data_IF_335452964164
#
_entry.id   IF_335452964164
#
_cell.length_a   1.000
_cell.length_b   1.000
_cell.length_c   1.000
_cell.angle_alpha   90.00
_cell.angle_beta   90.00
_cell.angle_gamma   90.00
#
_symmetry.space_group_name_H-M   'P 1'
#
loop_
_entity.id
_entity.type
_entity.pdbx_description
1 polymer ?
#
# COMPACT_ATOMS: atom_id res chain seq x y z
N UNK A 1 30.05 31.16 -30.13
CA UNK A 1 31.35 29.86 -30.90
C UNK A 1 33.06 30.65 -30.24
N UNK A 2 33.53 30.08 -29.64
CA UNK A 2 34.73 30.25 -28.86
C UNK A 2 34.59 31.25 -28.03
N UNK A 3 35.32 30.88 -26.64
CA UNK A 3 36.68 30.40 -26.26
C UNK A 3 36.98 30.70 -24.58
N UNK A 4 37.18 29.32 -24.02
CA UNK A 4 38.71 29.20 -23.60
C UNK A 4 39.39 30.30 -22.52
N UNK A 5 39.84 29.85 -21.23
CA UNK A 5 40.73 29.01 -20.58
C UNK A 5 40.82 29.31 -19.48
N UNK A 6 41.43 28.01 -18.80
CA UNK A 6 42.17 27.97 -17.48
C UNK A 6 43.39 28.87 -16.59
N UNK A 7 43.74 29.06 -15.74
CA UNK A 7 44.89 28.28 -15.17
C UNK A 7 45.11 28.82 -13.49
N UNK A 8 45.99 27.78 -13.12
CA UNK A 8 46.93 27.66 -11.34
C UNK A 8 47.85 28.33 -11.72
N UNK A 9 48.73 28.77 -10.35
CA UNK A 9 48.84 28.15 -9.13
C UNK A 9 49.71 29.26 -8.03
N UNK A 10 49.56 29.18 -6.77
CA UNK A 10 50.47 28.88 -6.18
C UNK A 10 51.02 30.60 -5.30
N UNK A 11 51.03 30.09 -3.82
CA UNK A 11 52.32 30.50 -3.28
C UNK A 11 51.92 30.60 -1.55
N UNK A 12 52.78 30.33 -0.48
CA UNK A 12 52.53 30.23 1.03
C UNK A 12 53.89 30.52 1.66
N UNK A 13 54.44 29.93 3.19
CA UNK A 13 54.14 29.14 3.96
C UNK A 13 53.88 29.21 5.09
N UNK A 14 53.90 28.41 6.50
CA UNK A 14 54.57 28.75 7.80
C UNK A 14 53.34 29.36 8.83
N UNK A 15 52.77 28.16 9.85
CA UNK A 15 53.13 27.73 10.75
C UNK A 15 53.13 28.68 12.00
N UNK A 16 52.33 28.48 13.31
CA UNK A 16 52.78 27.11 14.40
C UNK A 16 51.28 27.03 15.05
N UNK A 17 51.39 26.20 15.92
CA UNK A 17 50.02 25.37 16.82
C UNK A 17 50.26 26.18 18.35
N UNK A 18 48.97 25.86 18.86
CA UNK A 18 48.73 25.14 20.42
C UNK A 18 47.37 24.82 20.71
N UNK A 19 47.28 23.28 21.22
CA UNK A 19 46.40 22.42 21.80
C UNK A 19 46.90 22.41 23.28
N UNK A 20 45.87 21.92 24.16
CA UNK A 20 45.81 21.60 25.82
C UNK A 20 45.95 22.62 26.21
N UNK A 21 44.85 23.08 27.56
CA UNK A 21 44.85 21.89 27.81
C UNK A 21 43.07 22.20 29.67
N UNK A 22 42.22 21.99 29.93
CA UNK A 22 40.75 21.84 31.01
C UNK A 22 41.08 22.45 31.60
N UNK A 23 39.80 22.77 32.34
CA UNK A 23 39.58 22.88 33.73
C UNK A 23 40.06 24.21 34.51
N UNK A 24 39.28 25.11 34.20
CA UNK A 24 39.14 26.20 35.53
C UNK A 24 37.30 26.35 35.77
N UNK A 25 36.97 26.32 36.95
CA UNK A 25 35.01 25.54 37.50
C UNK A 25 35.41 27.47 38.69
N UNK A 26 34.26 27.62 38.51
CA UNK A 26 33.75 28.35 39.77
C UNK A 26 34.00 29.82 39.85
N UNK A 27 33.24 30.63 39.57
CA UNK A 27 32.07 31.55 40.23
C UNK A 27 31.63 32.59 38.93
N UNK A 28 30.44 32.40 38.78
CA UNK A 28 29.42 32.61 40.24
C UNK A 28 28.09 31.90 40.16
N UNK A 29 27.37 31.84 40.93
CA UNK A 29 26.15 31.72 41.60
C UNK A 29 25.98 32.60 41.74
N UNK A 30 24.50 33.09 40.88
CA UNK A 30 22.73 33.89 41.62
C UNK A 30 21.70 33.78 40.80
N UNK A 31 20.60 32.81 40.86
CA UNK A 31 19.40 33.32 39.82
C UNK A 31 19.03 34.54 40.12
N UNK A 32 17.84 35.18 39.81
CA UNK A 32 16.49 34.28 38.74
C UNK A 32 16.69 34.69 37.08
N UNK A 33 16.20 33.79 36.29
CA UNK A 33 14.58 34.19 35.38
C UNK A 33 14.15 35.48 35.17
N UNK A 34 14.09 35.71 34.42
CA UNK A 34 13.25 36.51 33.57
C UNK A 34 13.41 36.96 32.36
N UNK A 35 12.65 37.48 31.29
CA UNK A 35 13.02 37.66 30.08
C UNK A 35 13.66 36.96 28.74
N UNK A 36 12.65 35.69 28.57
CA UNK A 36 12.78 35.37 27.22
C UNK A 36 11.54 34.43 26.67
N UNK A 37 10.43 35.74 27.02
CA UNK A 37 8.91 35.24 26.13
C UNK A 37 8.89 36.76 26.00
N UNK A 38 7.66 36.74 24.86
CA UNK A 38 7.13 38.23 23.86
C UNK A 38 8.30 38.13 22.92
N UNK A 39 8.35 37.92 21.75
CA UNK A 39 8.56 38.19 21.09
C UNK A 39 8.50 37.38 19.70
N UNK A 40 7.08 36.64 19.63
CA UNK A 40 6.67 36.28 18.40
C UNK A 40 4.74 36.12 18.58
N UNK A 41 4.27 37.48 18.89
CA UNK A 41 2.83 37.17 19.06
C UNK A 41 1.80 38.40 18.28
N UNK A 42 2.41 39.03 17.57
CA UNK A 42 2.15 40.14 16.40
C UNK A 42 1.99 40.02 14.74
N UNK A 43 1.46 38.73 14.71
CA UNK A 43 0.75 38.38 12.94
C UNK A 43 -0.43 37.48 13.33
N UNK A 44 -1.49 37.61 12.75
CA UNK A 44 -2.56 37.27 12.87
C UNK A 44 -3.33 38.15 14.38
N UNK A 45 -4.08 39.17 14.06
CA UNK A 45 -5.23 39.42 14.17
C UNK A 45 -6.21 39.24 13.73
N UNK A 46 -7.40 38.10 13.87
CA UNK A 46 -8.61 38.17 12.99
C UNK A 46 -9.11 39.67 12.55
N UNK A 47 -9.33 39.74 11.64
CA UNK A 47 -10.27 40.58 11.04
C UNK A 47 -11.69 40.02 11.29
N UNK A 48 -12.43 40.51 12.25
CA UNK A 48 -13.90 40.95 12.71
C UNK A 48 -14.87 40.87 11.38
N UNK A 49 -15.29 40.25 10.22
CA UNK A 49 -16.07 40.38 9.24
C UNK A 49 -17.58 40.72 10.07
N UNK A 50 -18.17 42.17 9.70
CA UNK A 50 -19.32 42.22 9.69
C UNK A 50 -20.41 41.28 9.44
N UNK A 51 -21.54 41.19 10.04
CA UNK A 51 -23.02 40.20 9.30
C UNK A 51 -23.36 41.33 8.39
N UNK A 52 -23.03 41.33 7.20
CA UNK A 52 -24.30 41.39 6.34
C UNK A 52 -25.42 40.53 6.18
N UNK A 53 -26.67 40.93 5.96
CA UNK A 53 -28.16 40.37 5.41
C UNK A 53 -28.22 39.78 4.35
N UNK A 54 -28.52 38.42 4.57
CA UNK A 54 -28.59 37.07 3.55
C UNK A 54 -29.27 37.94 2.24
N UNK A 55 -28.52 37.86 1.14
CA UNK A 55 -29.80 37.83 -0.21
C UNK A 55 -30.21 36.70 -0.57
N UNK A 56 -31.71 36.52 -0.98
CA UNK A 56 -32.24 35.28 -1.12
C UNK A 56 -31.82 34.35 -1.92
N UNK A 57 -31.88 33.30 -1.51
CA UNK A 57 -31.11 31.81 -2.30
C UNK A 57 -31.96 32.03 -3.52
N UNK A 58 -31.22 31.55 -5.04
CA UNK A 58 -32.15 32.04 -6.64
C UNK A 58 -32.38 30.27 -6.68
N UNK A 59 -33.30 29.59 -6.39
CA UNK A 59 -33.65 28.19 -6.57
C UNK A 59 -33.15 27.65 -7.50
N UNK A 60 -32.10 26.73 -7.08
CA UNK A 60 -31.17 25.82 -8.11
C UNK A 60 -31.84 24.71 -8.53
N UNK A 61 -32.62 25.08 -9.98
CA UNK A 61 -33.11 23.80 -10.78
C UNK A 61 -32.12 22.72 -11.02
N UNK A 62 -32.77 21.07 -10.59
CA UNK A 62 -32.32 20.25 -10.34
C UNK A 62 -31.76 19.88 -11.67
N UNK A 63 -30.60 20.00 -11.74
CA UNK A 63 -29.75 19.01 -12.97
C UNK A 63 -29.36 17.92 -12.45
N UNK A 64 -30.26 16.52 -13.42
CA UNK A 64 -30.13 15.78 -12.76
C UNK A 64 -28.90 14.75 -12.64
N UNK A 65 -28.72 14.09 -11.09
CA UNK A 65 -27.21 13.24 -10.97
C UNK A 65 -27.60 12.00 -11.63
N UNK A 66 -26.48 12.55 -12.27
CA UNK A 66 -25.94 10.78 -13.43
C UNK A 66 -25.67 10.49 -11.85
N UNK A 67 -26.00 8.78 -11.54
CA UNK A 67 -25.38 8.46 -10.33
C UNK A 67 -24.00 8.31 -10.20
N UNK A 68 -23.66 8.49 -9.57
CA UNK A 68 -21.54 8.44 -8.75
C UNK A 68 -21.64 7.23 -8.84
N UNK A 69 -20.90 6.13 -9.93
CA UNK A 69 -20.92 5.03 -9.82
C UNK A 69 -19.80 4.80 -8.49
N UNK A 70 -20.38 4.36 -7.36
CA UNK A 70 -19.55 3.98 -6.20
C UNK A 70 -18.01 3.33 -6.85
N UNK A 71 -17.05 3.67 -6.35
CA UNK A 71 -15.67 3.33 -6.39
C UNK A 71 -15.40 1.32 -6.18
N UNK A 72 -15.33 1.04 -6.87
CA UNK A 72 -14.99 -0.48 -6.52
C UNK A 72 -13.49 -0.02 -5.92
N UNK A 73 -13.37 -1.34 -4.86
CA UNK A 73 -12.65 -1.44 -3.72
C UNK A 73 -12.24 -2.82 -4.50
N UNK A 74 -10.82 -2.89 -4.65
CA UNK A 74 -10.14 -3.89 -5.11
C UNK A 74 -9.43 -5.02 -3.98
N UNK A 75 -8.75 -4.15 -2.71
CA UNK A 75 -8.49 -4.48 -1.59
C UNK A 75 -9.53 -4.40 -0.15
N UNK A 76 -9.16 -5.03 0.74
CA UNK A 76 -10.04 -4.48 1.65
C UNK A 76 -9.70 -4.90 3.14
N UNK A 77 -9.86 -5.04 4.67
CA UNK A 77 -9.60 -5.74 5.55
C UNK A 77 -11.65 -6.10 6.20
N UNK A 78 -11.36 -7.42 5.90
CA UNK A 78 -12.26 -7.90 6.48
C UNK A 78 -12.41 -7.96 8.12
N UNK A 79 -13.19 -7.88 9.37
CA UNK A 79 -12.77 -7.94 10.72
C UNK A 79 -13.98 -8.18 11.86
N UNK A 80 -13.67 -9.21 12.31
CA UNK A 80 -14.51 -9.24 13.56
C UNK A 80 -14.09 -9.25 14.72
N UNK A 81 -14.65 -9.89 16.06
CA UNK A 81 -13.77 -10.13 17.26
C UNK A 81 -12.68 -11.26 17.29
N UNK A 82 -12.39 -11.99 16.54
CA UNK A 82 -11.79 -13.15 16.52
C UNK A 82 -10.41 -13.07 15.07
N UNK A 83 -10.44 -12.19 14.48
CA UNK A 83 -10.17 -11.86 12.75
C UNK A 83 -10.34 -11.05 12.60
N UNK A 84 -9.00 -10.37 11.58
CA UNK A 84 -8.90 -9.73 10.99
C UNK A 84 -8.27 -10.30 9.15
N UNK A 85 -8.45 -9.90 8.24
CA UNK A 85 -8.60 -10.55 7.45
C UNK A 85 -8.36 -9.43 6.27
N UNK A 86 -6.88 -9.45 5.05
CA UNK A 86 -6.78 -9.16 3.79
C UNK A 86 -7.01 -9.36 3.24
N UNK A 87 -8.16 -8.66 2.72
CA UNK A 87 -8.83 -9.24 1.17
C UNK A 87 -8.78 -8.84 0.15
N UNK A 88 -8.12 -9.35 -1.12
CA UNK A 88 -8.18 -9.13 -2.37
C UNK A 88 -9.35 -9.11 -3.42
N UNK A 89 -9.97 -8.31 -4.41
CA UNK A 89 -11.30 -8.85 -4.90
C UNK A 89 -10.83 -9.71 -6.54
N UNK A 90 -11.84 -10.62 -6.92
CA UNK A 90 -11.60 -10.81 -8.19
C UNK A 90 -12.98 -10.52 -8.94
N UNK A 91 -12.68 -9.39 -9.90
CA UNK A 91 -14.09 -8.60 -10.32
C UNK A 91 -13.98 -9.10 -11.82
N UNK A 92 -15.43 -9.17 -12.23
CA UNK A 92 -15.82 -9.68 -13.36
C UNK A 92 -16.37 -8.36 -13.93
N UNK A 93 -15.86 -8.26 -15.96
CA UNK A 93 -16.48 -7.36 -16.69
C UNK A 93 -16.74 -7.82 -17.87
N UNK A 94 -17.93 -7.72 -18.32
CA UNK A 94 -18.59 -8.24 -20.04
C UNK A 94 -18.33 -7.41 -20.64
N UNK A 95 -18.03 -7.76 -22.12
CA UNK A 95 -18.70 -7.33 -23.18
C UNK A 95 -19.29 -7.83 -24.36
N UNK A 96 -20.22 -8.26 -24.74
CA UNK A 96 -20.88 -9.51 -25.78
C UNK A 96 -20.45 -10.47 -25.11
N UNK A 97 -19.84 -11.34 -25.99
CA UNK A 97 -19.46 -12.94 -25.57
C UNK A 97 -18.27 -13.04 -24.65
N UNK A 98 -17.32 -11.79 -24.46
CA UNK A 98 -15.92 -11.61 -23.71
C UNK A 98 -16.29 -11.08 -22.09
N UNK A 99 -15.82 -12.11 -21.55
CA UNK A 99 -15.67 -11.53 -19.88
C UNK A 99 -14.03 -11.49 -19.38
N UNK A 100 -13.71 -10.38 -18.81
CA UNK A 100 -12.54 -10.09 -17.91
C UNK A 100 -12.50 -10.48 -16.83
N UNK A 101 -11.84 -11.14 -15.96
CA UNK A 101 -11.60 -10.81 -14.49
C UNK A 101 -10.48 -10.18 -13.95
N UNK A 102 -10.69 -8.90 -13.57
CA UNK A 102 -9.80 -8.08 -12.36
C UNK A 102 -9.02 -8.95 -11.65
N UNK A 103 -8.05 -9.53 -11.34
CA UNK A 103 -8.04 -10.56 -10.52
C UNK A 103 -6.55 -10.13 -9.76
N UNK A 104 -6.92 -9.20 -8.48
CA UNK A 104 -5.97 -8.64 -7.64
C UNK A 104 -5.44 -9.40 -6.54
N UNK A 105 -4.21 -9.12 -6.36
CA UNK A 105 -3.52 -9.95 -5.88
C UNK A 105 -2.48 -8.97 -4.78
N UNK A 106 -1.65 -9.76 -3.82
CA UNK A 106 -0.64 -8.96 -3.18
C UNK A 106 0.49 -10.33 -3.03
N UNK A 107 2.11 -9.43 -3.13
CA UNK A 107 3.18 -10.17 -3.47
C UNK A 107 3.67 -10.91 -1.94
N UNK A 108 2.84 -11.26 -1.22
CA UNK A 108 3.11 -12.01 0.45
C UNK A 108 1.93 -12.28 0.80
N UNK A 109 1.11 -13.36 0.85
CA UNK A 109 0.43 -14.22 1.43
C UNK A 109 0.52 -15.70 2.11
N UNK A 110 -0.72 -15.50 2.74
CA UNK A 110 -0.94 -17.41 3.46
C UNK A 110 -0.84 -18.16 2.46
N UNK A 111 -0.16 -19.10 2.42
CA UNK A 111 0.20 -20.17 1.76
C UNK A 111 -1.71 -21.02 0.13
N UNK A 112 -2.25 -21.12 1.42
CA UNK A 112 -3.93 -21.26 0.67
C UNK A 112 -4.16 -20.22 -0.59
N UNK A 113 -3.55 -18.83 0.08
CA UNK A 113 -4.14 -17.87 -1.31
C UNK A 113 -3.93 -18.55 -2.55
N UNK A 114 -2.14 -18.48 -2.46
CA UNK A 114 -1.91 -19.11 -3.92
C UNK A 114 -2.06 -20.11 -4.86
N UNK A 115 -2.54 -21.11 -3.62
CA UNK A 115 -2.81 -22.54 -4.36
C UNK A 115 -4.68 -22.28 -4.73
N UNK A 116 -5.77 -21.33 -3.87
CA UNK A 116 -6.71 -21.19 -4.70
C UNK A 116 -6.54 -20.37 -6.24
N UNK A 117 -5.64 -19.44 -5.93
CA UNK A 117 -5.44 -18.32 -7.34
C UNK A 117 -4.95 -19.60 -8.44
N UNK A 118 -3.75 -20.54 -8.59
CA UNK A 118 -3.33 -20.89 -9.61
C UNK A 118 -4.31 -22.47 -9.71
N UNK A 119 -5.37 -22.93 -9.24
CA UNK A 119 -6.32 -23.83 -9.51
C UNK A 119 -7.33 -22.92 -10.10
N UNK A 120 -8.06 -21.83 -9.70
CA UNK A 120 -8.88 -20.80 -10.49
C UNK A 120 -8.21 -20.60 -11.86
N UNK A 121 -6.68 -19.97 -11.70
CA UNK A 121 -6.26 -19.60 -13.55
C UNK A 121 -6.41 -20.52 -14.53
N UNK A 122 -6.80 -21.87 -14.47
CA UNK A 122 -7.05 -22.59 -15.10
C UNK A 122 -8.32 -23.14 -15.84
N UNK A 123 -9.36 -21.83 -15.66
CA UNK A 123 -10.65 -21.01 -16.15
C UNK A 123 -10.60 -20.69 -17.06
N UNK A 124 -9.20 -19.73 -17.27
CA UNK A 124 -9.22 -18.71 -18.42
C UNK A 124 -8.25 -19.53 -19.88
N UNK A 125 -8.83 -18.74 -20.94
CA UNK A 125 -8.32 -19.00 -22.66
C UNK A 125 -7.31 -18.29 -22.49
N UNK A 126 -6.88 -17.14 -21.72
CA UNK A 126 -5.80 -16.51 -21.91
C UNK A 126 -5.56 -15.96 -20.31
N UNK A 127 -4.60 -16.01 -19.11
CA UNK A 127 -4.24 -15.30 -18.49
C UNK A 127 -2.89 -14.32 -18.41
N UNK A 128 -3.64 -12.83 -18.34
CA UNK A 128 -3.00 -11.59 -18.28
C UNK A 128 -2.06 -11.55 -17.00
N UNK A 129 -0.80 -11.62 -17.13
CA UNK A 129 -0.28 -11.29 -16.26
C UNK A 129 0.86 -9.98 -16.22
N UNK A 130 1.12 -9.31 -14.60
CA UNK A 130 2.39 -8.34 -14.68
C UNK A 130 2.98 -9.11 -13.63
N UNK A 131 4.70 -8.57 -14.45
CA UNK A 131 5.86 -8.82 -13.98
C UNK A 131 6.67 -8.17 -15.32
N UNK A 132 7.22 -6.70 -14.45
CA UNK A 132 8.71 -6.09 -15.24
C UNK A 132 9.54 -6.94 -16.01
N UNK A 133 9.78 -6.93 -16.71
CA UNK A 133 10.98 -8.10 -17.56
C UNK A 133 10.74 -9.49 -17.94
N UNK A 134 9.67 -9.64 -17.55
CA UNK A 134 8.87 -11.07 -17.52
C UNK A 134 9.00 -11.76 -18.74
N UNK A 135 9.52 -10.84 -19.97
CA UNK A 135 9.42 -11.74 -21.15
C UNK A 135 10.45 -12.83 -21.54
N UNK A 136 11.17 -13.36 -20.77
CA UNK A 136 12.11 -13.99 -20.69
C UNK A 136 12.30 -14.86 -19.73
N UNK A 137 11.16 -15.00 -18.99
CA UNK A 137 11.22 -16.31 -17.98
C UNK A 137 10.82 -17.21 -18.28
N UNK A 138 12.06 -18.06 -18.37
CA UNK A 138 12.24 -19.66 -17.82
C UNK A 138 12.46 -19.44 -16.60
N UNK A 139 11.11 -20.08 -15.53
CA UNK A 139 10.86 -20.29 -14.56
C UNK A 139 11.75 -20.48 -13.59
N UNK A 140 13.11 -21.50 -14.46
CA UNK A 140 14.55 -21.76 -13.68
C UNK A 140 15.34 -20.47 -13.45
N UNK A 141 15.14 -19.33 -14.29
CA UNK A 141 15.90 -17.89 -14.22
C UNK A 141 15.44 -17.06 -13.45
N UNK A 142 14.37 -17.16 -13.11
CA UNK A 142 13.20 -15.92 -12.57
C UNK A 142 13.73 -16.44 -11.06
N UNK A 143 13.59 -17.90 -10.45
CA UNK A 143 14.02 -18.53 -9.30
C UNK A 143 15.37 -18.37 -8.77
N UNK A 144 16.15 -17.95 -10.46
CA UNK A 144 18.02 -17.99 -9.95
C UNK A 144 18.30 -16.24 -10.29
N UNK A 145 17.49 -15.34 -10.57
CA UNK A 145 17.95 -13.84 -11.06
C UNK A 145 17.40 -13.86 -9.28
N UNK A 146 16.58 -13.81 -8.55
CA UNK A 146 16.26 -13.50 -7.18
C UNK A 146 17.58 -14.19 -6.69
N UNK A 147 17.81 -15.22 -6.74
CA UNK A 147 18.80 -15.67 -6.38
C UNK A 147 20.23 -15.23 -6.41
N UNK A 148 20.45 -14.96 -7.03
CA UNK A 148 22.19 -14.59 -7.92
C UNK A 148 22.53 -13.61 -8.34
N UNK A 149 21.79 -12.27 -8.45
CA UNK A 149 22.09 -10.76 -8.73
C UNK A 149 21.87 -9.87 -7.68
N UNK A 150 22.57 -9.02 -8.44
CA UNK A 150 22.55 -7.58 -7.16
C UNK A 150 23.45 -6.97 -6.69
N UNK A 151 24.21 -5.77 -6.58
CA UNK A 151 24.83 -5.20 -5.58
C UNK A 151 24.47 -5.49 -4.28
N UNK A 152 25.75 -5.06 -3.60
CA UNK A 152 25.70 -5.31 -1.49
C UNK A 152 24.46 -5.07 -1.29
N UNK A 153 23.65 -4.19 -1.55
CA UNK A 153 22.75 -3.19 -1.12
C UNK A 153 21.57 -4.11 -1.58
N UNK A 154 21.34 -4.06 -2.68
CA UNK A 154 19.68 -5.16 -3.44
C UNK A 154 20.02 -6.62 -2.46
N UNK A 155 20.90 -6.75 -2.38
CA UNK A 155 21.03 -8.32 -2.10
C UNK A 155 20.92 -8.25 -0.48
N UNK A 156 21.47 -7.41 0.44
CA UNK A 156 20.97 -6.78 1.70
C UNK A 156 19.45 -6.48 1.68
N UNK A 157 18.93 -5.76 0.88
CA UNK A 157 17.44 -5.57 0.86
C UNK A 157 16.40 -6.81 0.75
N UNK A 158 17.14 -7.90 -0.64
CA UNK A 158 16.40 -9.32 -0.67
C UNK A 158 16.97 -10.15 0.83
N UNK A 159 17.53 -9.72 1.37
CA UNK A 159 17.62 -10.32 2.89
C UNK A 159 16.88 -10.64 4.02
N UNK A 160 16.60 -8.78 4.09
CA UNK A 160 15.49 -8.17 4.66
C UNK A 160 14.27 -8.35 4.71
N UNK A 161 13.73 -8.55 2.95
CA UNK A 161 12.74 -8.75 2.64
C UNK A 161 12.24 -10.47 2.94
N UNK A 162 13.17 -11.16 2.34
CA UNK A 162 12.65 -13.08 2.88
C UNK A 162 12.78 -13.35 3.86
N UNK A 163 13.63 -12.23 5.16
CA UNK A 163 13.46 -12.58 6.55
C UNK A 163 12.37 -11.66 7.36
N UNK A 164 12.17 -10.81 6.60
CA UNK A 164 10.27 -10.26 7.17
C UNK A 164 9.20 -11.56 6.67
N UNK A 165 9.45 -12.27 5.53
CA UNK A 165 8.59 -12.94 4.82
C UNK A 165 8.45 -14.38 5.96
N UNK A 166 9.68 -14.56 5.82
CA UNK A 166 9.46 -15.98 7.04
C UNK A 166 9.11 -15.52 8.43
N UNK A 167 9.57 -14.37 9.27
CA UNK A 167 8.51 -13.90 10.54
C UNK A 167 7.26 -13.59 10.58
N UNK A 168 6.57 -12.86 9.53
CA UNK A 168 5.71 -12.91 9.14
C UNK A 168 4.77 -14.61 8.66
N UNK A 169 5.67 -15.36 8.15
CA UNK A 169 4.89 -16.70 8.23
C UNK A 169 3.84 -16.36 7.12
N UNK A 170 4.60 -16.33 5.76
CA UNK A 170 4.09 -15.43 4.95
C UNK A 170 5.03 -16.33 3.16
N UNK A 171 4.02 -16.32 2.53
CA UNK A 171 4.84 -16.91 1.14
C UNK A 171 4.64 -15.71 0.07
N UNK A 172 5.89 -15.94 -0.70
CA UNK A 172 5.65 -15.20 -2.22
C UNK A 172 5.28 -15.71 -2.68
N UNK A 173 4.45 -14.34 -3.76
CA UNK A 173 3.63 -14.89 -5.02
C UNK A 173 5.01 -15.30 -5.88
N UNK A 174 6.10 -14.95 -6.57
CA UNK A 174 7.05 -15.40 -7.32
C UNK A 174 7.23 -16.63 -7.22
N UNK A 175 6.96 -17.21 -5.90
CA UNK A 175 7.27 -18.16 -5.19
C UNK A 175 6.59 -19.69 -5.66
N UNK A 176 5.25 -19.36 -5.17
CA UNK A 176 3.93 -19.42 -5.03
C UNK A 176 3.00 -20.18 -6.64
N UNK A 177 3.09 -19.16 -7.56
CA UNK A 177 2.24 -18.73 -9.18
C UNK A 177 3.35 -20.12 -9.95
N UNK A 178 2.29 -20.96 -10.44
CA UNK A 178 2.95 -21.06 -11.48
C UNK A 178 3.35 -20.37 -13.21
N UNK A 179 3.97 -19.62 -13.37
CA UNK A 179 3.96 -18.82 -14.27
C UNK A 179 4.33 -19.82 -15.79
N UNK A 180 4.35 -20.20 -15.72
CA UNK A 180 4.89 -21.57 -17.34
C UNK A 180 3.15 -21.85 -17.58
N UNK A 181 2.17 -22.26 -17.06
CA UNK A 181 1.17 -22.53 -17.50
C UNK A 181 1.02 -22.04 -19.19
N UNK A 182 0.50 -22.83 -19.83
CA UNK A 182 0.26 -22.46 -20.99
C UNK A 182 -0.58 -20.97 -21.50
N UNK A 183 -1.68 -20.81 -20.71
CA UNK A 183 -2.40 -19.53 -20.98
C UNK A 183 -1.84 -18.37 -20.38
N UNK A 184 -0.86 -18.50 -19.67
CA UNK A 184 -0.27 -17.22 -19.11
C UNK A 184 0.52 -16.66 -20.29
N UNK A 185 0.08 -15.37 -20.22
CA UNK A 185 0.79 -14.36 -21.55
C UNK A 185 1.10 -13.07 -20.51
N UNK A 186 2.31 -12.77 -21.13
CA UNK A 186 2.92 -11.64 -20.04
C UNK A 186 2.48 -10.29 -21.18
N UNK A 187 2.24 -9.56 -20.03
CA UNK A 187 1.18 -8.43 -20.42
C UNK A 187 2.04 -6.77 -19.71
N UNK A 188 2.89 -7.26 -19.64
CA UNK A 188 3.28 -6.16 -18.93
C UNK A 188 4.79 -5.53 -19.80
N UNK A 189 5.37 -4.21 -19.34
CA UNK A 189 6.46 -3.45 -19.67
C UNK A 189 8.14 -4.49 -20.01
N UNK A 190 8.93 -4.75 -20.52
CA UNK A 190 9.96 -5.17 -20.61
C UNK A 190 11.12 -4.11 -19.29
N UNK A 191 11.96 -4.69 -18.40
CA UNK A 191 12.94 -3.96 -18.12
C UNK A 191 13.11 -2.56 -18.45
N UNK A 192 14.05 -2.42 -19.60
CA UNK A 192 14.07 -1.45 -20.69
C UNK A 192 12.96 -0.61 -20.66
N UNK A 193 12.06 -1.19 -20.95
CA UNK A 193 10.95 0.00 -21.51
C UNK A 193 10.42 -0.09 -19.86
N UNK A 194 10.35 -0.15 -18.84
CA UNK A 194 10.14 0.24 -17.73
C UNK A 194 11.60 1.46 -17.54
N UNK A 195 12.27 0.99 -17.51
CA UNK A 195 13.34 2.07 -16.68
C UNK A 195 13.33 3.33 -17.89
N UNK A 196 13.31 3.28 -19.02
CA UNK A 196 12.96 4.20 -19.82
C UNK A 196 12.47 5.56 -20.15
N UNK A 197 11.38 4.99 -19.22
CA UNK A 197 9.40 5.36 -19.15
C UNK A 197 9.91 6.06 -18.19
N UNK A 198 10.83 5.25 -17.07
CA UNK A 198 11.21 6.21 -15.56
C UNK A 198 11.93 7.82 -15.51
N UNK A 199 12.75 7.11 -16.29
CA UNK A 199 13.76 8.18 -16.64
C UNK A 199 13.55 9.46 -17.64
N UNK A 200 12.01 9.18 -18.64
CA UNK A 200 11.59 10.06 -19.29
C UNK A 200 10.80 10.85 -18.62
N UNK A 201 10.00 10.57 -17.10
CA UNK A 201 9.17 11.18 -16.38
C UNK A 201 10.05 11.92 -15.08
N UNK A 202 11.15 11.58 -14.96
CA UNK A 202 12.07 12.09 -14.15
C UNK A 202 11.61 11.19 -12.94
N UNK A 203 11.05 9.96 -12.84
CA UNK A 203 10.35 9.29 -11.87
C UNK A 203 11.57 8.12 -11.38
N UNK A 204 11.57 8.64 -9.94
CA UNK A 204 13.43 7.81 -8.70
C UNK A 204 12.07 7.29 -7.87
N UNK A 205 12.99 6.32 -6.87
CA UNK A 205 12.91 6.14 -5.83
C UNK A 205 12.62 7.38 -4.45
N UNK A 206 13.25 8.19 -4.72
CA UNK A 206 13.45 9.66 -4.11
C UNK A 206 12.38 10.30 -4.52
N UNK A 207 11.59 10.81 -5.68
CA UNK A 207 10.73 11.42 -6.24
C UNK A 207 9.70 10.72 -5.11
N UNK A 208 9.36 9.35 -5.70
CA UNK A 208 8.37 8.71 -5.35
C UNK A 208 8.11 8.47 -3.38
N UNK A 209 9.37 8.61 -2.96
CA UNK A 209 9.11 8.33 -1.58
C UNK A 209 8.86 10.51 -1.02
N UNK A 210 9.22 10.80 -1.53
CA UNK A 210 8.61 12.75 -1.81
C UNK A 210 7.02 12.70 -1.57
N UNK A 211 6.39 12.09 -2.48
CA UNK A 211 5.02 12.72 -2.90
C UNK A 211 4.73 11.26 -2.00
N UNK A 212 5.02 9.86 -1.95
CA UNK A 212 4.02 9.75 -0.50
C UNK A 212 4.47 9.65 1.07
N UNK A 213 5.46 10.35 1.48
CA UNK A 213 5.58 11.67 2.65
C UNK A 213 4.31 12.05 1.93
N UNK A 214 4.18 13.13 1.28
CA UNK A 214 3.73 14.29 0.90
C UNK A 214 2.24 14.11 1.40
N UNK A 215 1.93 12.65 0.30
CA UNK A 215 0.20 12.53 0.74
C UNK A 215 -0.16 11.90 2.22
N UNK A 216 1.23 11.10 2.83
CA UNK A 216 0.49 10.76 4.40
C UNK A 216 0.05 11.96 4.92
N UNK A 217 0.55 13.19 4.63
CA UNK A 217 0.84 14.06 5.49
C UNK A 217 -0.62 15.10 5.55
N UNK A 218 -1.98 14.44 4.05
CA UNK A 218 -3.17 15.03 3.28
C UNK A 218 -3.88 13.94 4.07
N UNK A 219 -4.17 13.30 3.61
CA UNK A 219 -5.01 12.09 3.98
C UNK A 219 -5.13 11.46 5.66
N UNK A 220 -6.61 11.69 5.98
CA UNK A 220 -6.64 11.47 7.20
C UNK A 220 -6.81 9.79 8.00
N UNK A 221 -5.33 9.09 7.19
CA UNK A 221 -5.72 7.61 6.98
C UNK A 221 -5.25 6.90 8.73
N UNK A 222 -5.43 6.15 9.46
CA UNK A 222 -4.74 5.58 10.41
C UNK A 222 -3.67 4.94 10.33
N UNK A 223 -2.18 6.02 10.32
CA UNK A 223 -0.79 4.93 9.84
C UNK A 223 -0.84 3.69 11.33
N UNK A 224 0.54 3.01 10.74
CA UNK A 224 0.82 2.37 11.96
C UNK A 224 1.91 3.18 12.96
N UNK A 225 1.22 2.80 13.87
CA UNK A 225 2.08 3.17 15.14
C UNK A 225 3.30 2.83 15.59
N UNK A 226 4.81 3.48 15.19
CA UNK A 226 6.31 3.21 15.06
C UNK A 226 6.34 2.41 16.54
N UNK A 227 6.17 2.51 17.57
CA UNK A 227 6.20 1.95 18.86
C UNK A 227 5.64 0.68 18.92
N UNK A 228 4.35 0.49 18.20
CA UNK A 228 3.71 -1.40 18.12
C UNK A 228 4.21 -1.68 17.17
N UNK A 229 5.09 -1.17 15.86
CA UNK A 229 5.75 -1.98 14.84
C UNK A 229 7.09 -2.63 15.62
N UNK A 230 7.54 -1.35 16.35
CA UNK A 230 9.19 -1.81 17.27
C UNK A 230 8.20 -2.98 18.11
N UNK A 231 7.45 -2.79 19.06
CA UNK A 231 7.03 -3.88 20.07
C UNK A 231 6.68 -5.39 19.49
N UNK A 232 6.39 -5.35 18.19
CA UNK A 232 5.62 -6.14 17.50
C UNK A 232 7.40 -7.10 17.36
N UNK A 233 8.06 -6.02 16.59
CA UNK A 233 9.61 -7.21 16.04
C UNK A 233 9.98 -7.47 17.45
N UNK A 234 10.07 -6.87 18.49
CA UNK A 234 10.66 -7.37 19.80
C UNK A 234 10.30 -8.52 20.41
N UNK A 235 8.98 -8.46 20.48
CA UNK A 235 8.27 -9.51 20.73
C UNK A 235 8.19 -11.05 20.11
N UNK A 236 8.75 -10.76 18.80
CA UNK A 236 8.38 -11.67 17.94
C UNK A 236 7.01 -12.28 17.25
N UNK A 237 5.93 -11.09 17.65
CA UNK A 237 4.66 -11.76 17.60
C UNK A 237 4.21 -11.38 16.35
N UNK A 238 4.48 -12.32 15.35
CA UNK A 238 3.96 -12.32 13.80
C UNK A 238 2.51 -11.37 13.63
N UNK A 239 1.56 -11.82 14.80
CA UNK A 239 -0.06 -11.30 14.41
C UNK A 239 -0.19 -9.95 14.47
N UNK A 240 0.62 -9.76 15.68
CA UNK A 240 0.39 -8.18 15.87
C UNK A 240 1.43 -7.36 14.71
N UNK A 241 2.33 -7.62 14.40
CA UNK A 241 3.15 -7.30 13.37
C UNK A 241 2.35 -6.76 11.63
N UNK A 242 1.30 -7.82 11.38
CA UNK A 242 0.36 -8.50 10.61
C UNK A 242 -0.55 -7.66 10.97
N UNK A 243 -0.75 -7.19 12.29
CA UNK A 243 -2.24 -6.38 12.55
C UNK A 243 -2.35 -4.84 11.94
N UNK A 244 -0.93 -4.21 12.92
CA UNK A 244 -0.55 -3.30 12.41
C UNK A 244 -0.11 -2.65 10.81
N UNK A 245 0.62 -3.92 9.93
CA UNK A 245 0.52 -3.46 9.24
C UNK A 245 -0.54 -3.79 8.26
N UNK A 246 -1.73 -4.23 8.53
CA UNK A 246 -2.24 -4.40 7.74
C UNK A 246 -3.37 -2.93 7.31
N UNK A 247 -3.54 -1.81 8.07
CA UNK A 247 -4.18 -0.71 8.21
C UNK A 247 -3.59 0.31 7.22
N UNK A 248 -2.44 0.20 6.63
CA UNK A 248 -1.79 0.48 5.22
C UNK A 248 -2.39 0.29 4.22
N UNK A 249 -2.48 -1.03 4.07
CA UNK A 249 -3.01 -2.34 3.12
C UNK A 249 -3.93 -2.35 2.77
N UNK A 250 -5.51 -2.41 3.57
CA UNK A 250 -6.60 -1.93 3.73
C UNK A 250 -6.83 -0.65 2.89
N UNK A 251 -6.60 0.13 3.47
CA UNK A 251 -6.59 1.29 2.66
C UNK A 251 -5.38 2.05 1.67
N UNK A 252 -5.09 0.77 0.87
CA UNK A 252 -3.86 0.64 0.06
C UNK A 252 -5.14 1.71 -1.41
N UNK A 253 -5.86 1.22 -1.41
CA UNK A 253 -6.63 1.48 -2.92
C UNK A 253 -6.53 3.25 -3.13
N UNK A 254 -7.36 3.72 -1.86
CA UNK A 254 -6.94 5.44 -1.61
C UNK A 254 -5.42 6.06 -2.28
N UNK A 255 -4.93 5.30 -1.17
CA UNK A 255 -3.75 5.80 -1.74
C UNK A 255 -3.17 5.84 -2.35
N UNK A 256 -3.20 4.60 -3.34
CA UNK A 256 -2.45 4.34 -4.41
C UNK A 256 -3.93 4.95 -5.64
N UNK A 257 -4.65 4.97 -5.65
CA UNK A 257 -5.55 5.71 -6.55
C UNK A 257 -5.24 7.17 -6.79
N UNK A 258 -5.27 7.71 -5.79
CA UNK A 258 -4.46 9.14 -5.87
C UNK A 258 -3.06 9.04 -7.02
N UNK A 259 -2.27 8.46 -6.55
CA UNK A 259 -1.07 8.18 -7.43
C UNK A 259 -1.11 7.70 -8.79
N UNK A 260 -2.42 6.66 -9.36
CA UNK A 260 -3.00 5.83 -10.04
C UNK A 260 -3.44 7.04 -11.26
N UNK A 261 -2.69 7.48 -12.29
CA UNK A 261 -3.15 8.20 -13.59
C UNK A 261 -2.41 8.44 -14.35
N UNK A 262 -0.83 8.85 -13.86
CA UNK A 262 0.47 9.11 -14.57
C UNK A 262 1.88 9.40 -14.04
N UNK A 263 1.90 7.38 -13.48
CA UNK A 263 2.81 7.34 -13.22
C UNK A 263 3.31 5.96 -13.97
N UNK A 264 4.51 5.71 -14.11
CA UNK A 264 4.85 4.33 -14.90
C UNK A 264 4.82 2.88 -14.16
N UNK A 265 4.80 3.07 -12.86
CA UNK A 265 4.80 1.81 -11.28
C UNK A 265 3.13 1.35 -12.20
N UNK A 266 2.15 2.26 -12.36
CA UNK A 266 0.61 2.09 -12.75
C UNK A 266 0.44 1.88 -14.27
N UNK A 267 -0.08 3.35 -14.39
CA UNK A 267 -0.97 3.87 -15.61
C UNK A 267 -0.14 3.20 -17.66
N UNK A 268 1.32 3.40 -17.41
CA UNK A 268 1.74 3.03 -18.56
C UNK A 268 2.37 1.27 -18.76
N UNK A 269 2.02 0.69 -17.50
CA UNK A 269 2.09 -1.55 -17.53
C UNK A 269 0.69 -1.42 -17.52
N UNK A 270 -0.28 -0.92 -16.98
CA UNK A 270 -2.06 -1.25 -17.45
C UNK A 270 -1.98 -0.35 -19.05
N UNK A 271 -1.46 0.38 -19.43
CA UNK A 271 -1.75 0.43 -20.40
C UNK A 271 -1.26 0.01 -21.78
N UNK A 272 -0.21 -0.99 -21.26
CA UNK A 272 0.45 -2.41 -22.04
C UNK A 272 -0.28 -3.32 -21.94
N UNK A 273 -1.37 -3.66 -20.55
CA UNK A 273 -1.99 -4.78 -20.19
C UNK A 273 -2.96 -4.87 -21.33
N UNK A 274 -3.71 -3.76 -21.16
CA UNK A 274 -5.10 -3.35 -22.04
C UNK A 274 -4.35 -3.29 -23.91
N UNK A 275 -3.11 -3.40 -24.21
CA UNK A 275 -3.34 -3.67 -25.35
C UNK A 275 -2.64 -5.19 -25.53
N UNK A 276 -2.22 -6.09 -24.63
CA UNK A 276 -2.63 -6.89 -25.04
C UNK A 276 -3.78 -8.29 -24.49
N UNK A 277 -4.58 -7.37 -23.72
CA UNK A 277 -5.92 -7.94 -23.71
C UNK A 277 -6.80 -7.61 -25.02
N UNK A 278 -6.34 -6.51 -25.73
CA UNK A 278 -6.91 -6.28 -27.13
C UNK A 278 -6.52 -7.51 -28.10
N UNK A 279 -5.28 -7.79 -28.34
CA UNK A 279 -4.73 -8.95 -28.82
C UNK A 279 -5.45 -10.34 -28.71
N UNK A 280 -5.48 -10.34 -27.12
CA UNK A 280 -6.00 -12.11 -27.04
C UNK A 280 -7.36 -11.91 -27.45
N UNK A 281 -8.07 -11.15 -26.91
CA UNK A 281 -9.41 -10.64 -27.53
C UNK A 281 -9.93 -10.82 -29.23
N UNK A 282 -8.20 -10.56 -30.20
CA UNK A 282 -8.73 -10.62 -31.28
C UNK A 282 -8.54 -12.07 -31.51
N UNK A 283 -7.73 -12.74 -31.10
CA UNK A 283 -7.40 -14.26 -31.38
C UNK A 283 -8.39 -15.33 -30.87
N UNK A 284 -9.76 -14.44 -30.59
CA UNK A 284 -10.65 -15.29 -29.97
C UNK A 284 -10.77 -16.14 -28.73
N UNK A 285 -10.06 -15.30 -27.93
CA UNK A 285 -10.17 -15.37 -26.37
C UNK A 285 -11.16 -15.10 -25.84
N UNK A 286 -12.35 -15.25 -24.98
CA UNK A 286 -13.17 -14.89 -24.73
C UNK A 286 -13.52 -14.65 -22.80
N UNK A 287 -12.81 -15.64 -22.37
CA UNK A 287 -12.79 -15.98 -20.84
C UNK A 287 -11.27 -15.01 -20.82
N UNK A 288 -10.73 -14.15 -20.24
CA UNK A 288 -9.55 -13.59 -19.78
C UNK A 288 -9.58 -13.21 -18.32
N UNK A 289 -8.37 -13.97 -18.00
CA UNK A 289 -7.99 -13.25 -16.58
C UNK A 289 -6.92 -12.32 -16.44
N UNK A 290 -7.30 -11.39 -15.77
CA UNK A 290 -5.61 -10.53 -15.31
C UNK A 290 -5.24 -10.36 -14.15
N UNK A 291 -3.99 -11.19 -14.21
CA UNK A 291 -3.65 -10.95 -12.43
C UNK A 291 -2.11 -9.44 -12.04
N UNK A 292 -2.91 -9.04 -11.58
CA UNK A 292 -2.00 -7.62 -11.14
C UNK A 292 -2.03 -7.51 -10.11
N UNK A 293 -1.16 -7.24 -9.22
CA UNK A 293 -1.17 -5.91 -7.74
C UNK A 293 -2.75 -5.40 -7.42
N UNK A 294 -3.65 -5.54 -6.43
CA UNK A 294 -5.22 -4.72 -6.67
C UNK A 294 -4.56 -3.37 -7.33
N UNK A 295 -3.71 -2.65 -6.28
CA UNK A 295 -3.12 -1.25 -6.91
C UNK A 295 -3.41 -1.18 -8.09
N UNK A 296 -3.31 -1.79 -8.78
CA UNK A 296 -3.76 -1.55 -10.84
C UNK A 296 -4.91 -1.64 -10.91
N UNK A 297 -5.92 -2.35 -10.36
CA UNK A 297 -7.21 -2.48 -10.83
C UNK A 297 -8.07 -1.55 -11.11
N UNK A 298 -7.75 0.12 -9.89
CA UNK A 298 -8.71 0.80 -10.50
C UNK A 298 -8.78 1.79 -11.65
N UNK A 299 -7.23 2.00 -12.48
CA UNK A 299 -6.94 2.25 -13.48
C UNK A 299 -7.17 1.17 -14.55
N UNK A 300 -7.30 -0.16 -14.03
CA UNK A 300 -7.78 -1.19 -15.12
C UNK A 300 -9.39 -1.03 -15.51
N UNK A 301 -9.66 -1.19 -14.22
CA UNK A 301 -11.60 -1.10 -14.37
C UNK A 301 -11.80 0.47 -14.95
N UNK A 302 -11.56 1.50 -15.10
CA UNK A 302 -11.78 3.22 -15.67
C UNK A 302 -11.45 2.88 -17.48
N UNK A 303 -10.00 1.63 -17.65
CA UNK A 303 -9.60 2.03 -18.96
C UNK A 303 -10.92 0.48 -19.83
N UNK A 304 -11.09 -0.38 -18.95
CA UNK A 304 -11.99 -1.63 -19.17
C UNK A 304 -13.56 -0.69 -19.85
N UNK A 305 -14.34 -0.18 -18.23
CA UNK A 305 -15.43 0.61 -18.40
C UNK A 305 -15.55 1.62 -19.57
N UNK A 306 -14.15 2.54 -20.29
CA UNK A 306 -14.25 3.27 -21.37
C UNK A 306 -14.42 2.11 -22.64
N UNK A 307 -13.66 0.91 -22.48
CA UNK A 307 -13.83 -0.05 -23.56
C UNK A 307 -15.40 -0.34 -23.99
N UNK A 308 -16.30 -0.14 -23.28
CA UNK A 308 -17.42 -0.45 -23.15
C UNK A 308 -17.84 -1.72 -22.59
N UNK A 309 -16.93 -2.22 -21.56
CA UNK A 309 -17.04 -3.26 -20.57
C UNK A 309 -18.62 -2.76 -19.60
N UNK A 310 -18.99 -3.76 -18.62
CA UNK A 310 -19.61 -3.29 -17.60
C UNK A 310 -19.17 -4.36 -16.42
N UNK A 311 -19.28 -3.83 -15.18
CA UNK A 311 -19.29 -4.48 -14.12
C UNK A 311 -20.04 -5.64 -13.91
N UNK A 312 -19.16 -6.96 -14.02
CA UNK A 312 -20.35 -8.24 -13.22
C UNK A 312 -20.15 -8.27 -11.91
N UNK A 313 -20.29 -9.51 -11.30
CA UNK A 313 -19.73 -10.33 -9.67
C UNK A 313 -18.27 -9.91 -9.68
N UNK A 314 -18.68 -9.79 -8.10
CA UNK A 314 -17.06 -9.64 -7.45
C UNK A 314 -16.86 -10.54 -6.41
N UNK A 315 -15.69 -11.00 -6.42
CA UNK A 315 -15.52 -11.89 -5.02
C UNK A 315 -14.22 -11.50 -4.11
N UNK A 316 -14.38 -11.90 -3.05
CA UNK A 316 -13.21 -11.88 -2.03
C UNK A 316 -12.50 -13.08 -1.57
N UNK A 317 -11.22 -12.42 -1.97
CA UNK A 317 -10.26 -13.93 -1.55
C UNK A 317 -9.50 -13.62 -0.49
N UNK A 318 -9.53 -14.28 0.62
CA UNK A 318 -8.31 -13.89 1.59
C UNK A 318 -7.07 -14.44 1.28
N UNK A 319 -6.22 -13.27 1.76
CA UNK A 319 -4.33 -13.28 1.13
C UNK A 319 -3.97 -13.35 2.51
N UNK A 320 -4.77 -12.46 3.43
CA UNK A 320 -4.43 -12.65 5.00
C UNK A 320 -5.27 -13.06 6.37
N UNK A 321 -5.15 -14.42 6.81
CA UNK A 321 -6.22 -14.74 7.88
C UNK A 321 -5.37 -14.53 9.46
N UNK A 322 -5.77 -13.35 9.94
CA UNK A 322 -4.84 -13.19 11.58
C UNK A 322 -5.58 -13.09 12.40
N UNK A 323 -5.67 -14.11 13.17
CA UNK A 323 -6.06 -13.84 14.60
C UNK A 323 -5.90 -13.05 15.41
N UNK A 324 -6.88 -12.46 16.06
CA UNK A 324 -6.65 -11.11 17.11
C UNK A 324 -6.82 -11.68 18.55
N UNK A 325 -5.42 -11.38 19.39
CA UNK A 325 -5.68 -12.07 20.58
C UNK A 325 -6.67 -11.30 21.26
N UNK A 326 -7.54 -12.55 21.77
CA UNK A 326 -8.81 -12.62 22.11
C UNK A 326 -8.82 -11.38 23.36
N UNK A 327 -9.69 -10.46 23.72
CA UNK A 327 -9.25 -9.93 24.76
C UNK A 327 -10.02 -11.27 25.78
N UNK A 328 -9.02 -11.03 26.95
CA UNK A 328 -9.02 -11.00 28.23
C UNK A 328 -9.74 -10.54 28.99
N UNK A 329 -10.96 -11.40 29.58
CA UNK A 329 -12.09 -10.85 30.09
C UNK A 329 -11.29 -9.83 31.41
N UNK A 330 -11.83 -8.47 31.49
CA UNK A 330 -11.48 -7.93 32.68
C UNK A 330 -11.82 -8.66 33.90
N UNK A 331 -10.75 -9.34 34.82
CA UNK A 331 -11.54 -9.84 36.18
C UNK A 331 -11.95 -8.82 37.00
N UNK A 332 -13.12 -8.70 36.55
CA UNK A 332 -14.04 -7.74 37.15
C UNK A 332 -15.34 -7.64 36.57
N UNK A 333 -16.37 -8.33 36.00
CA UNK A 333 -17.60 -8.52 35.42
C UNK A 333 -17.99 -10.01 35.86
N UNK A 334 -17.80 -10.06 36.59
CA UNK A 334 -18.63 -11.75 37.40
C UNK A 334 -19.02 -11.26 38.69
N UNK A 335 -19.76 -10.52 38.86
CA UNK A 335 -20.87 -9.94 39.76
C UNK A 335 -22.22 -9.19 38.70
N UNK A 336 -23.05 -9.66 38.07
CA UNK A 336 -24.31 -10.46 38.83
C UNK A 336 -25.15 -11.05 37.92
N UNK A 337 -24.60 -12.89 38.01
CA UNK A 337 -25.65 -13.99 37.81
C UNK A 337 -26.31 -14.50 38.79
N UNK A 338 -27.88 -14.24 39.14
CA UNK A 338 -28.30 -14.25 40.57
C UNK A 338 -28.02 -16.31 40.39
N UNK A 339 -27.61 -16.61 41.64
CA UNK A 339 -28.11 -17.97 41.88
C UNK A 339 -29.72 -18.33 42.61
N UNK A 340 -29.97 -19.57 42.02
CA UNK A 340 -31.39 -19.80 41.81
C UNK A 340 -31.78 -20.59 42.69
N UNK A 341 -31.36 -20.22 44.21
CA UNK A 341 -31.16 -20.88 45.56
C UNK A 341 -31.49 -20.11 46.79
N UNK A 342 -32.30 -19.49 46.10
CA UNK A 342 -33.55 -18.98 47.55
C UNK A 342 -34.74 -18.61 47.54
N UNK A 343 -35.37 -19.57 47.24
CA UNK A 343 -37.05 -19.18 46.95
C UNK A 343 -37.58 -20.73 47.16
N UNK A 344 -37.63 -21.52 48.17
CA UNK A 344 -38.00 -22.47 48.81
C UNK A 344 -37.95 -22.88 50.50
N UNK A 345 -38.28 -21.34 51.30
CA UNK A 345 -38.66 -21.01 52.76
C UNK A 345 -38.89 -20.46 53.55
N UNK A 346 -40.10 -19.76 52.78
CA UNK A 346 -40.67 -18.47 53.02
C UNK A 346 -42.42 -18.62 52.91
N UNK A 347 -42.87 -19.84 52.61
CA UNK A 347 -44.16 -20.25 52.59
C UNK A 347 -44.49 -21.52 52.98
N UNK A 348 -44.37 -21.73 54.13
CA UNK A 348 -45.11 -22.25 55.17
C UNK A 348 -44.10 -22.96 56.87
N UNK A 349 -44.73 -21.45 56.96
CA UNK A 349 -44.85 -21.55 58.68
C UNK A 349 -46.54 -20.06 58.96
N UNK A 350 -47.07 -20.85 59.91
CA UNK A 350 -48.65 -20.54 60.44
C UNK A 350 -47.66 -18.69 60.90
#
# INVERSE_FOLDING_TARGET
>A
MFSLFFFYEGQIPVLVALLKCPQAAAMNRILPFFSLTVVLTHLFSPVLAQDEPATPSVEKVPGGEKPAVEATDFIRIDENEQFARLQTSITGYHKGDVTVDLIGAVHIADKKYYEILNASFAKYDALLFEMVGGENINQKEAARQEQQGGDLQTNLLRGMVEGMSRFLKLSSQVQMIDYSAKNFVHADLTAKQFAKKQDAKGESLLSFAMSAAQQAQNEGVEQPSPAKLFAALLSGDSNMLKLEMMKNLGNGDDQITALAGDNVIIGDRNAKCIRVLRKQVKKGRKTIGVFYGAAHNPDLEARLLKMGYTKGGQEWLTAWDVPKKAKIPRKGEEKEAESPEKRESALEAK
#
